data_IF_519941379920
#
_entry.id   IF_519941379920
#
_cell.length_a   1.000
_cell.length_b   1.000
_cell.length_c   1.000
_cell.angle_alpha   90.00
_cell.angle_beta   90.00
_cell.angle_gamma   90.00
#
_symmetry.space_group_name_H-M   'P 1'
#
loop_
_entity.id
_entity.type
_entity.pdbx_description
1 polymer ?
#
# COMPACT_ATOMS: atom_id res chain seq x y z
N UNK A 1 14.73 -17.98 -17.93
CA UNK A 1 14.91 -16.50 -17.79
C UNK A 1 16.83 -16.27 -17.84
N UNK A 2 17.67 -17.28 -17.36
CA UNK A 2 19.28 -17.57 -17.82
C UNK A 2 19.60 -16.76 -19.66
N UNK A 3 18.57 -17.08 -20.29
CA UNK A 3 18.56 -16.65 -21.88
C UNK A 3 18.27 -15.15 -21.87
N UNK A 4 17.74 -14.66 -21.12
CA UNK A 4 17.39 -13.31 -21.44
C UNK A 4 17.84 -12.47 -20.15
N UNK A 5 19.05 -12.28 -19.51
CA UNK A 5 19.58 -12.13 -18.60
C UNK A 5 20.76 -11.14 -19.29
N UNK A 6 21.04 -11.20 -20.65
CA UNK A 6 21.58 -10.18 -21.26
C UNK A 6 20.81 -8.74 -21.90
N UNK A 7 19.60 -9.13 -21.42
CA UNK A 7 18.67 -7.83 -21.92
C UNK A 7 18.68 -6.84 -20.50
N UNK A 8 18.96 -6.94 -19.59
CA UNK A 8 19.15 -6.08 -18.46
C UNK A 8 20.25 -5.51 -18.43
N UNK A 9 20.10 -4.18 -18.76
CA UNK A 9 21.60 -3.10 -18.49
C UNK A 9 21.94 -2.78 -17.29
N UNK A 10 21.12 -2.68 -16.42
CA UNK A 10 21.22 -1.91 -15.13
C UNK A 10 21.81 -2.90 -14.10
N UNK A 11 23.10 -2.45 -13.51
CA UNK A 11 23.69 -3.54 -13.13
C UNK A 11 23.29 -4.20 -11.50
N UNK A 12 22.31 -3.63 -10.88
CA UNK A 12 21.82 -3.97 -9.27
C UNK A 12 20.48 -4.55 -9.93
N UNK A 13 20.23 -5.21 -11.40
CA UNK A 13 18.67 -5.74 -11.67
C UNK A 13 19.60 -6.57 -12.35
N UNK A 14 20.62 -6.90 -13.00
CA UNK A 14 21.23 -7.86 -13.09
C UNK A 14 21.86 -8.89 -11.51
N UNK A 15 22.62 -8.19 -11.24
CA UNK A 15 22.81 -9.01 -9.66
C UNK A 15 21.30 -9.44 -9.03
N UNK A 16 20.55 -8.76 -8.28
CA UNK A 16 19.06 -9.04 -7.94
C UNK A 16 18.68 -10.19 -9.20
N UNK A 17 18.79 -10.34 -10.03
CA UNK A 17 18.48 -11.39 -11.05
C UNK A 17 18.87 -12.22 -11.28
N UNK A 18 20.63 -12.26 -10.66
CA UNK A 18 21.76 -13.33 -10.34
C UNK A 18 21.48 -14.20 -9.35
N UNK A 19 21.00 -12.89 -8.24
CA UNK A 19 20.85 -14.14 -6.70
C UNK A 19 19.68 -15.11 -6.84
N UNK A 20 18.64 -14.71 -7.74
CA UNK A 20 17.36 -14.97 -7.83
C UNK A 20 17.91 -16.33 -8.47
N UNK A 21 18.74 -16.50 -9.68
CA UNK A 21 18.58 -17.50 -10.55
C UNK A 21 19.65 -18.66 -9.39
N UNK A 22 20.23 -18.07 -8.62
CA UNK A 22 21.14 -19.00 -7.75
C UNK A 22 20.83 -19.45 -6.91
N UNK A 23 19.96 -18.93 -5.84
CA UNK A 23 19.16 -19.08 -4.96
C UNK A 23 17.56 -19.77 -5.15
N UNK A 24 17.38 -19.55 -6.01
CA UNK A 24 15.66 -20.32 -6.90
C UNK A 24 14.74 -19.08 -5.65
N UNK A 25 15.10 -18.55 -5.32
CA UNK A 25 14.05 -17.70 -4.43
C UNK A 25 14.67 -16.18 -4.39
N UNK A 26 13.54 -15.56 -3.73
CA UNK A 26 14.02 -13.75 -3.42
C UNK A 26 14.56 -13.81 -2.09
N UNK A 27 16.08 -13.39 -1.67
CA UNK A 27 16.62 -13.46 -0.27
C UNK A 27 16.08 -12.60 0.78
N UNK A 28 15.75 -11.42 -0.24
CA UNK A 28 15.75 -9.96 0.23
C UNK A 28 14.72 -8.91 0.01
N UNK A 29 14.27 -8.29 0.85
CA UNK A 29 13.31 -7.04 0.45
C UNK A 29 13.64 -6.13 -0.78
N UNK A 30 14.84 -5.26 -0.82
CA UNK A 30 15.70 -4.64 -1.86
C UNK A 30 15.56 -5.64 -3.00
N UNK A 31 16.16 -6.88 -2.75
CA UNK A 31 16.37 -7.58 -4.21
C UNK A 31 14.62 -7.73 -4.90
N UNK A 32 13.79 -7.77 -3.99
CA UNK A 32 12.24 -7.68 -4.48
C UNK A 32 12.04 -6.53 -5.27
N UNK A 33 11.78 -5.38 -4.57
CA UNK A 33 11.68 -4.26 -4.84
C UNK A 33 12.22 -3.71 -6.35
N UNK A 34 14.25 -4.30 -6.53
CA UNK A 34 14.78 -4.54 -7.68
C UNK A 34 14.21 -5.49 -9.17
N UNK A 35 13.85 -6.40 -8.31
CA UNK A 35 13.19 -7.18 -9.58
C UNK A 35 11.52 -6.95 -9.97
N UNK A 36 11.05 -6.24 -8.81
CA UNK A 36 9.72 -5.73 -9.24
C UNK A 36 9.97 -4.29 -10.32
N UNK A 37 10.76 -3.46 -10.05
CA UNK A 37 11.28 -2.98 -11.35
C UNK A 37 11.88 -3.74 -12.28
N UNK A 38 12.20 -4.19 -12.29
CA UNK A 38 12.49 -5.04 -13.84
C UNK A 38 11.57 -5.39 -14.39
N UNK A 39 10.47 -5.86 -13.62
CA UNK A 39 9.09 -6.65 -14.37
C UNK A 39 8.54 -5.48 -14.95
N UNK A 40 8.50 -4.10 -14.14
CA UNK A 40 7.81 -2.67 -14.66
C UNK A 40 8.41 -2.46 -15.54
N UNK A 41 9.90 -2.46 -16.11
CA UNK A 41 10.12 -2.28 -17.32
C UNK A 41 9.91 -3.15 -18.50
N UNK A 42 9.27 -4.30 -18.54
CA UNK A 42 9.12 -4.95 -19.65
C UNK A 42 10.05 -5.57 -20.54
N UNK A 43 11.11 -5.86 -19.83
CA UNK A 43 12.60 -6.16 -21.03
C UNK A 43 13.01 -7.42 -21.03
N UNK A 44 11.72 -8.16 -20.26
CA UNK A 44 11.52 -9.78 -20.56
C UNK A 44 10.67 -10.27 -20.89
N UNK A 45 10.63 -11.37 -21.38
CA UNK A 45 9.58 -12.16 -22.06
C UNK A 45 8.42 -12.47 -21.07
N UNK A 46 7.39 -12.47 -21.67
CA UNK A 46 6.12 -12.90 -20.99
C UNK A 46 5.81 -13.44 -19.53
N UNK A 47 6.62 -14.96 -20.20
CA UNK A 47 6.64 -16.05 -19.14
C UNK A 47 7.89 -15.82 -18.20
N UNK A 48 8.92 -15.27 -18.44
CA UNK A 48 9.78 -14.75 -17.41
C UNK A 48 9.11 -13.86 -16.74
N UNK A 49 8.17 -12.47 -16.96
CA UNK A 49 7.59 -11.83 -15.91
C UNK A 49 6.15 -12.24 -15.50
N UNK A 50 5.68 -13.63 -15.53
CA UNK A 50 5.00 -14.32 -15.10
C UNK A 50 5.86 -15.08 -13.46
N UNK A 51 6.91 -15.42 -13.95
CA UNK A 51 7.78 -16.62 -12.97
C UNK A 51 7.95 -15.08 -11.73
N UNK A 52 8.45 -14.05 -12.27
CA UNK A 52 9.01 -12.70 -11.60
C UNK A 52 7.76 -11.92 -10.66
N UNK A 53 6.71 -12.40 -11.18
CA UNK A 53 5.63 -12.25 -10.81
C UNK A 53 5.22 -13.07 -9.74
N UNK A 54 5.17 -14.33 -9.65
CA UNK A 54 5.28 -15.33 -8.26
C UNK A 54 6.05 -15.06 -7.41
N UNK A 55 7.30 -15.27 -7.82
CA UNK A 55 8.49 -15.11 -6.78
C UNK A 55 8.18 -13.83 -5.84
N UNK A 56 7.86 -12.82 -6.46
CA UNK A 56 7.30 -11.12 -5.99
C UNK A 56 6.17 -11.74 -5.01
N UNK A 57 4.89 -12.24 -5.47
CA UNK A 57 4.41 -12.88 -4.60
C UNK A 57 4.46 -13.83 -3.46
N UNK A 58 5.02 -14.55 -3.57
CA UNK A 58 5.92 -15.50 -2.70
C UNK A 58 6.35 -14.73 -1.17
N UNK A 59 7.10 -13.80 -1.92
CA UNK A 59 7.75 -12.12 -0.77
C UNK A 59 6.63 -12.00 0.17
N UNK A 60 5.77 -11.46 -0.91
CA UNK A 60 4.74 -10.24 -0.37
C UNK A 60 3.22 -10.55 -0.22
N UNK A 61 3.00 -11.98 0.14
CA UNK A 61 1.90 -12.67 0.69
C UNK A 61 1.33 -12.23 2.01
N UNK A 62 0.21 -12.06 1.94
CA UNK A 62 0.07 -11.43 3.34
C UNK A 62 -0.61 -13.08 3.70
N UNK A 63 -0.67 -13.19 5.36
CA UNK A 63 -0.84 -14.67 6.17
C UNK A 63 -2.79 -14.54 5.31
N UNK A 64 -2.75 -15.43 5.81
CA UNK A 64 -4.69 -16.04 5.57
C UNK A 64 -5.26 -15.50 6.49
N UNK A 65 -4.85 -15.53 7.66
CA UNK A 65 -5.50 -15.08 9.25
C UNK A 65 -5.31 -13.13 9.49
N UNK A 66 -4.03 -13.49 8.83
CA UNK A 66 -4.25 -11.37 9.13
C UNK A 66 -5.33 -11.09 7.41
N UNK A 67 -5.55 -11.84 6.60
CA UNK A 67 -6.16 -11.05 6.02
C UNK A 67 -7.78 -11.14 6.38
N UNK A 68 -8.13 -12.05 6.57
CA UNK A 68 -9.10 -12.52 7.54
C UNK A 68 -9.59 -11.75 8.82
N UNK A 69 -8.57 -10.91 9.48
CA UNK A 69 -8.68 -9.86 10.11
C UNK A 69 -8.95 -8.28 10.22
N UNK A 70 -8.22 -8.27 8.72
CA UNK A 70 -8.18 -7.28 7.61
C UNK A 70 -10.11 -7.14 7.65
N UNK A 71 -10.35 -8.02 6.85
CA UNK A 71 -11.49 -8.05 6.04
C UNK A 71 -12.63 -7.84 7.55
N UNK A 72 -12.25 -8.23 8.58
CA UNK A 72 -13.41 -8.70 10.12
C UNK A 72 -13.12 -7.10 10.36
N UNK A 73 -12.38 -6.34 10.57
CA UNK A 73 -12.12 -4.99 10.73
C UNK A 73 -12.94 -3.95 10.09
N UNK A 74 -12.75 -4.10 8.85
CA UNK A 74 -13.46 -3.55 7.67
C UNK A 74 -14.84 -4.21 7.79
N UNK A 75 -15.08 -4.50 7.97
CA UNK A 75 -16.40 -4.80 8.14
C UNK A 75 -17.34 -4.21 9.58
N UNK A 76 -16.50 -4.51 10.47
CA UNK A 76 -17.00 -4.19 12.27
C UNK A 76 -16.94 -2.37 12.13
N UNK A 77 -15.82 -1.76 10.80
CA UNK A 77 -15.79 -0.45 10.93
C UNK A 77 -16.55 -0.05 9.95
N UNK A 78 -16.93 -1.13 8.74
CA UNK A 78 -18.12 -0.19 7.77
C UNK A 78 -19.77 -0.49 9.21
N UNK A 79 -19.46 -1.19 9.26
CA UNK A 79 -20.78 -1.48 10.25
C UNK A 79 -21.31 -0.02 11.68
N UNK A 80 -19.98 0.16 11.65
CA UNK A 80 -20.31 1.44 13.06
C UNK A 80 -20.24 2.74 12.30
N UNK A 81 -19.23 2.30 10.82
CA UNK A 81 -19.37 4.23 10.47
C UNK A 81 -20.90 4.10 9.74
N UNK A 82 -21.94 2.70 9.17
CA UNK A 82 -23.17 3.13 9.02
C UNK A 82 -24.09 2.95 9.66
N UNK A 83 -23.94 2.50 11.02
CA UNK A 83 -24.63 2.61 12.24
C UNK A 83 -24.60 4.14 12.59
N UNK A 84 -23.29 4.48 12.68
CA UNK A 84 -23.61 6.15 12.81
C UNK A 84 -24.36 7.13 11.60
N UNK A 85 -24.14 6.58 10.84
CA UNK A 85 -24.47 7.07 9.66
C UNK A 85 -26.19 7.02 9.44
N UNK A 86 -26.84 5.95 9.46
CA UNK A 86 -28.23 5.27 9.44
C UNK A 86 -28.74 6.25 10.84
N UNK A 87 -28.51 6.54 11.98
CA UNK A 87 -29.30 7.65 12.71
C UNK A 87 -29.10 8.46 12.48
N UNK A 88 -28.32 9.50 11.73
CA UNK A 88 -28.15 10.73 11.08
C UNK A 88 -28.98 10.94 9.93
N UNK A 89 -30.26 10.76 9.52
CA UNK A 89 -30.90 10.99 8.17
C UNK A 89 -30.80 12.41 8.32
N UNK A 90 -30.32 12.76 6.68
CA UNK A 90 -30.81 14.28 6.34
C UNK A 90 -31.87 15.14 7.34
N UNK A 91 -32.48 14.75 7.17
CA UNK A 91 -33.80 14.89 8.21
C UNK A 91 -33.28 15.57 9.47
N UNK A 92 -32.68 14.46 10.31
CA UNK A 92 -32.41 14.31 11.83
C UNK A 92 -30.71 15.53 11.98
N UNK A 93 -30.21 15.77 10.83
CA UNK A 93 -29.41 16.77 10.94
C UNK A 93 -29.88 18.10 10.70
N UNK A 94 -30.71 17.90 9.59
CA UNK A 94 -31.75 19.92 9.89
C UNK A 94 -32.20 20.02 10.85
N UNK A 95 -33.31 18.70 11.57
CA UNK A 95 -33.89 19.05 12.70
C UNK A 95 -32.81 19.27 14.07
N UNK A 96 -31.85 18.91 13.77
CA UNK A 96 -30.49 19.06 15.00
C UNK A 96 -29.74 20.80 14.23
N UNK A 97 -30.60 21.36 13.81
CA UNK A 97 -30.01 22.39 13.16
C UNK A 97 -28.37 23.10 12.45
N UNK A 98 -27.68 21.47 11.97
CA UNK A 98 -26.92 21.58 11.52
C UNK A 98 -25.58 21.60 12.53
N UNK A 99 -25.88 22.27 13.40
CA UNK A 99 -24.68 22.03 14.41
C UNK A 99 -23.57 20.60 14.25
N UNK A 100 -24.48 19.58 14.74
CA UNK A 100 -23.55 18.67 14.55
C UNK A 100 -22.22 18.47 13.24
N UNK A 101 -22.82 18.86 12.02
CA UNK A 101 -21.89 19.53 10.61
C UNK A 101 -20.83 20.43 10.89
N UNK A 102 -21.35 21.61 11.46
CA UNK A 102 -20.11 22.76 11.98
C UNK A 102 -19.65 22.36 12.91
N UNK A 103 -19.75 21.29 14.12
CA UNK A 103 -18.80 20.73 14.92
C UNK A 103 -17.77 20.00 14.29
N UNK A 104 -18.43 19.16 13.57
CA UNK A 104 -17.81 17.97 12.92
C UNK A 104 -16.79 18.49 12.11
N UNK A 105 -17.16 19.40 11.48
CA UNK A 105 -15.59 20.26 10.07
C UNK A 105 -15.11 20.54 11.37
N UNK A 106 -15.32 21.99 11.68
CA UNK A 106 -14.47 22.51 12.50
C UNK A 106 -13.63 21.55 13.23
N UNK A 107 -13.64 21.11 14.02
CA UNK A 107 -12.95 19.45 14.79
C UNK A 107 -11.96 19.08 13.67
N UNK A 108 -12.62 18.84 13.08
CA UNK A 108 -11.90 17.93 11.63
C UNK A 108 -10.71 18.68 11.15
N UNK A 109 -11.03 19.65 10.90
CA UNK A 109 -10.26 20.93 10.03
C UNK A 109 -9.28 21.12 10.69
N UNK A 110 -9.15 21.46 12.24
CA UNK A 110 -8.45 22.02 12.90
C UNK A 110 -7.23 20.85 13.48
N UNK A 111 -7.48 19.34 13.60
CA UNK A 111 -6.48 18.39 13.67
C UNK A 111 -5.99 18.19 12.72
N UNK A 112 -6.45 17.91 11.32
CA UNK A 112 -6.20 18.42 10.19
C UNK A 112 -4.55 18.80 9.32
N UNK A 113 -5.09 20.72 10.16
CA UNK A 113 -4.10 21.09 10.27
C UNK A 113 -3.32 21.33 10.95
N UNK A 114 -3.64 21.10 12.25
CA UNK A 114 -2.58 20.87 12.99
C UNK A 114 -1.75 19.72 12.94
N UNK A 115 -1.59 18.61 12.38
CA UNK A 115 -1.39 17.38 11.79
C UNK A 115 -0.03 17.86 10.95
N UNK A 116 -0.77 18.56 9.77
CA UNK A 116 0.33 19.00 8.53
C UNK A 116 0.95 19.94 9.16
N UNK A 117 0.93 21.12 10.01
CA UNK A 117 2.52 21.82 10.40
C UNK A 117 3.08 20.98 11.36
N UNK A 118 2.75 20.30 11.86
CA UNK A 118 3.72 19.27 12.82
C UNK A 118 4.91 18.41 11.62
N UNK A 119 4.12 17.93 10.86
CA UNK A 119 5.01 17.24 9.77
C UNK A 119 5.00 17.81 9.08
N UNK A 120 5.08 19.41 8.77
CA UNK A 120 6.23 20.43 8.08
C UNK A 120 7.38 20.50 8.90
N UNK A 121 6.87 20.89 10.00
CA UNK A 121 8.25 20.92 11.08
C UNK A 121 8.72 19.65 11.58
N UNK A 122 8.70 19.10 11.03
CA UNK A 122 9.54 17.49 11.37
C UNK A 122 10.55 17.49 10.38
N UNK A 123 9.61 17.52 9.01
CA UNK A 123 10.34 17.24 7.97
C UNK A 123 11.35 18.59 7.27
N UNK A 124 11.16 19.61 8.03
CA UNK A 124 11.63 20.89 7.97
C UNK A 124 13.16 21.23 8.59
N UNK A 125 13.38 20.09 9.42
CA UNK A 125 14.55 19.51 10.49
C UNK A 125 15.46 18.54 9.79
N UNK A 126 14.83 17.66 8.74
CA UNK A 126 15.82 16.95 8.47
C UNK A 126 16.18 16.59 6.94
N UNK A 127 16.28 17.86 6.54
CA UNK A 127 16.85 18.74 5.05
C UNK A 127 17.93 19.69 5.53
#
# INVERSE_FOLDING_TARGET
>A
MQAEAGKVQREDRKAALGRLIENGKVMSIDDDDVLRGLVNAKVMSKDANKILKGAHKAVRHTAKKVKAFRNWIVWLFAFGLTGLGMQITVASMKQAGGQPAVIGGIVGATKAILSLVVVLMLIGDKV
#
